data_IF_417354246356
#
_entry.id   IF_417354246356
#
_cell.length_a   1.000
_cell.length_b   1.000
_cell.length_c   1.000
_cell.angle_alpha   90.00
_cell.angle_beta   90.00
_cell.angle_gamma   90.00
#
_symmetry.space_group_name_H-M   'P 1'
#
loop_
_entity.id
_entity.type
_entity.pdbx_description
1 polymer ?
#
# COMPACT_ATOMS: atom_id res chain seq x y z
N UNK A 1 -11.53 -6.53 10.55
CA UNK A 1 -11.02 -6.28 9.83
C UNK A 1 -10.56 -7.36 9.07
N UNK A 2 -10.32 -7.51 7.34
CA UNK A 2 -10.27 -8.22 6.51
C UNK A 2 -8.25 -8.60 6.85
N UNK A 3 -8.32 -9.57 6.68
CA UNK A 3 -6.62 -10.05 6.99
C UNK A 3 -6.11 -9.34 5.62
N UNK A 4 -4.74 -8.95 5.67
CA UNK A 4 -3.87 -7.90 4.05
C UNK A 4 -3.02 -8.89 3.91
N UNK A 5 -3.67 -9.82 2.85
CA UNK A 5 -2.85 -10.70 2.24
C UNK A 5 -1.61 -10.22 2.15
N UNK A 6 -0.90 -11.28 2.35
CA UNK A 6 1.13 -10.89 2.16
C UNK A 6 1.62 -10.40 3.30
N UNK A 7 0.93 -9.06 4.27
CA UNK A 7 1.12 -8.11 4.40
C UNK A 7 2.31 -8.92 5.74
N UNK A 8 2.54 -9.79 6.27
CA UNK A 8 2.52 -11.19 7.08
C UNK A 8 4.01 -11.38 6.77
N UNK A 9 4.17 -11.32 5.03
CA UNK A 9 5.70 -11.64 4.02
C UNK A 9 6.32 -10.50 4.12
N UNK A 10 6.14 -9.22 4.12
CA UNK A 10 6.97 -8.01 4.34
C UNK A 10 7.39 -8.01 5.73
N UNK A 11 8.77 -8.00 5.23
CA UNK A 11 9.77 -7.46 6.52
C UNK A 11 9.60 -6.06 6.95
N UNK A 12 10.05 -6.25 8.01
CA UNK A 12 9.79 -4.44 8.49
C UNK A 12 10.68 -3.43 8.10
N UNK A 13 11.43 -3.39 7.77
CA UNK A 13 11.45 -2.25 6.67
C UNK A 13 10.37 -2.05 5.36
N UNK A 14 10.13 -3.16 4.93
CA UNK A 14 8.98 -3.18 3.70
C UNK A 14 7.68 -2.66 4.28
N UNK A 15 7.26 -3.18 5.55
CA UNK A 15 5.99 -2.94 6.50
C UNK A 15 6.08 -0.92 6.71
N UNK A 16 7.52 -0.66 6.95
CA UNK A 16 6.96 0.71 6.96
C UNK A 16 7.12 1.62 5.72
N UNK A 17 8.03 1.21 4.80
CA UNK A 17 7.96 1.86 3.26
C UNK A 17 5.84 1.51 2.87
N UNK A 18 5.42 0.43 3.40
CA UNK A 18 4.04 0.35 3.25
C UNK A 18 3.28 1.49 3.93
N UNK A 19 3.86 1.70 4.73
CA UNK A 19 2.83 2.67 6.23
C UNK A 19 3.24 4.30 5.93
N UNK A 20 4.25 4.47 5.26
CA UNK A 20 4.98 5.33 5.07
C UNK A 20 4.40 5.82 3.87
N UNK A 21 4.62 5.55 2.80
CA UNK A 21 3.75 5.81 1.19
C UNK A 21 2.38 5.85 1.59
N UNK A 22 2.08 4.57 2.06
CA UNK A 22 0.21 4.50 2.25
C UNK A 22 0.08 6.31 3.37
N UNK A 23 0.49 6.38 4.27
CA UNK A 23 0.14 7.95 4.86
C UNK A 23 -0.13 9.16 3.81
N UNK A 24 1.56 8.84 3.09
CA UNK A 24 1.37 10.32 2.36
C UNK A 24 0.28 10.21 1.35
N UNK A 25 0.37 9.32 0.66
CA UNK A 25 -0.78 8.64 -0.35
C UNK A 25 -2.35 9.40 0.07
N UNK A 26 -2.70 8.88 1.36
CA UNK A 26 -4.11 9.53 1.76
C UNK A 26 -3.71 11.04 2.13
N UNK A 27 -3.09 11.57 2.43
CA UNK A 27 -2.63 12.56 3.02
C UNK A 27 -2.83 13.59 1.38
N UNK A 28 -2.75 13.44 0.53
CA UNK A 28 -2.86 14.21 -0.66
C UNK A 28 -3.93 13.82 -1.53
N UNK A 29 -5.10 12.46 -0.98
CA UNK A 29 -6.34 12.28 -1.36
C UNK A 29 -7.16 13.03 -0.91
N UNK A 30 -8.20 13.24 -1.76
CA UNK A 30 -9.91 14.12 -1.10
C UNK A 30 -10.30 13.18 -0.38
N UNK A 31 -11.14 13.64 0.09
CA UNK A 31 -12.07 12.88 1.67
C UNK A 31 -12.87 11.70 1.01
N UNK A 32 -13.44 11.56 -0.25
CA UNK A 32 -14.01 10.39 -0.96
C UNK A 32 -12.99 9.36 -1.18
N UNK A 33 -11.35 9.60 -1.91
CA UNK A 33 -10.50 8.80 -2.67
C UNK A 33 -10.05 8.34 -1.24
N UNK A 34 -9.55 8.92 -0.32
CA UNK A 34 -9.11 8.50 1.23
C UNK A 34 -9.49 7.49 1.83
N UNK A 35 -11.18 7.10 1.99
CA UNK A 35 -12.61 6.44 2.29
C UNK A 35 -11.66 5.02 1.59
N UNK A 36 -11.97 4.89 0.30
CA UNK A 36 -11.73 4.16 -0.77
C UNK A 36 -10.15 3.00 -0.20
N UNK A 37 -9.08 4.04 -0.60
CA UNK A 37 -7.70 3.71 -0.54
C UNK A 37 -7.89 3.78 1.20
N UNK A 38 -8.61 3.41 1.73
CA UNK A 38 -7.90 3.09 3.21
C UNK A 38 -7.56 1.71 3.33
N UNK A 39 -6.59 1.24 4.78
CA UNK A 39 -6.13 0.10 5.20
C UNK A 39 -7.33 -1.36 4.82
N UNK A 40 -8.44 -0.89 5.13
CA UNK A 40 -9.49 -1.79 4.96
C UNK A 40 -9.63 -2.60 3.32
N UNK A 41 -9.53 -1.59 2.40
CA UNK A 41 -9.86 -1.55 1.05
C UNK A 41 -8.57 -2.98 0.62
N UNK A 42 -7.31 -2.86 1.74
CA UNK A 42 -6.21 -3.37 0.51
C UNK A 42 -6.52 -4.60 0.98
N UNK A 43 -6.71 -5.71 0.31
CA UNK A 43 -6.92 -6.98 -0.77
C UNK A 43 -5.44 -7.96 -0.29
N UNK A 44 -4.57 -7.52 -0.80
CA UNK A 44 -2.98 -8.00 -0.64
C UNK A 44 -2.28 -6.78 -0.75
N UNK A 45 -0.81 -7.11 -0.49
CA UNK A 45 0.30 -6.45 -0.51
C UNK A 45 1.06 -7.42 -1.17
N UNK A 46 2.35 -6.93 -1.84
CA UNK A 46 3.36 -7.90 -2.28
C UNK A 46 4.94 -7.17 -2.54
N UNK A 47 5.67 -7.43 -2.02
CA UNK A 47 7.14 -7.13 -2.49
C UNK A 47 7.61 -7.49 -3.43
N UNK A 48 7.85 -6.14 -4.41
CA UNK A 48 8.46 -6.41 -5.41
C UNK A 48 10.63 -6.12 -5.43
N UNK A 49 10.94 -7.30 -5.57
CA UNK A 49 12.13 -7.37 -5.20
C UNK A 49 13.13 -5.84 -6.28
N UNK A 50 12.69 -6.29 -7.27
CA UNK A 50 13.28 -5.84 -9.01
C UNK A 50 13.18 -4.16 -8.27
N UNK A 51 12.04 -3.60 -8.75
CA UNK A 51 11.66 -2.07 -8.62
C UNK A 51 11.89 -1.73 -6.74
N UNK A 52 12.15 -2.49 -5.74
CA UNK A 52 12.50 -1.91 -4.71
C UNK A 52 10.92 -1.60 -4.15
N UNK A 53 9.97 -1.99 -4.27
CA UNK A 53 8.42 -1.64 -4.15
C UNK A 53 7.42 -2.33 -3.21
N UNK A 54 6.84 -1.87 -3.14
CA UNK A 54 5.36 -2.77 -2.05
C UNK A 54 4.21 -2.32 -3.08
N UNK A 55 3.59 -3.71 -3.94
CA UNK A 55 2.55 -3.64 -4.84
C UNK A 55 1.74 -3.60 -3.97
N UNK A 56 0.72 -2.62 -3.71
CA UNK A 56 -0.65 -2.55 -3.14
C UNK A 56 -2.09 -3.24 -3.94
N UNK A 57 -2.85 -4.26 -3.54
CA UNK A 57 -3.85 -3.72 -4.48
C UNK A 57 -5.10 -4.01 -3.41
N UNK A 58 -6.10 -3.16 -4.00
CA UNK A 58 -6.96 -3.22 -3.91
C UNK A 58 -8.40 -4.02 -3.85
N UNK A 59 -9.48 -3.55 -3.17
CA UNK A 59 -10.78 -4.25 -2.99
C UNK A 59 -11.66 -3.99 -4.50
N UNK A 60 -11.11 -2.65 -5.18
CA UNK A 60 -11.68 -2.16 -6.35
C UNK A 60 -10.97 -2.85 -7.71
N UNK A 61 -10.05 -3.32 -7.08
CA UNK A 61 -9.24 -3.76 -8.58
C UNK A 61 -7.92 -3.33 -9.08
N UNK A 62 -8.02 -1.92 -8.21
CA UNK A 62 -7.00 -1.32 -8.28
C UNK A 62 -5.52 -1.38 -7.68
N UNK A 63 -4.56 -0.88 -7.68
CA UNK A 63 -3.34 -1.20 -7.35
C UNK A 63 -2.19 -0.40 -7.77
N UNK A 64 -1.21 -0.02 -6.65
CA UNK A 64 -0.48 1.13 -6.58
C UNK A 64 0.92 0.37 -6.44
N UNK A 65 2.02 0.79 -6.78
CA UNK A 65 3.59 0.63 -6.21
C UNK A 65 3.99 1.40 -5.26
N UNK A 66 4.07 1.36 -4.06
CA UNK A 66 4.70 1.69 -3.26
C UNK A 66 6.30 1.95 -2.73
N UNK A 67 6.85 2.81 -3.41
CA UNK A 67 8.23 2.77 -3.86
C UNK A 67 8.92 3.29 -2.27
N UNK A 68 10.39 2.48 -1.97
CA UNK A 68 10.99 3.13 -1.10
C UNK A 68 11.22 4.18 -1.16
N UNK A 69 11.52 5.04 -2.05
CA UNK A 69 11.57 6.23 -2.29
C UNK A 69 10.49 7.34 -1.52
N UNK A 70 9.13 7.15 -1.30
CA UNK A 70 8.19 7.57 -0.94
C UNK A 70 7.29 8.26 -1.62
N UNK A 71 7.31 7.49 -3.12
CA UNK A 71 6.52 7.55 -4.11
C UNK A 71 5.54 6.19 -4.52
N UNK A 72 4.26 6.78 -5.00
CA UNK A 72 3.62 6.02 -5.67
C UNK A 72 2.95 6.05 -7.26
N UNK A 73 3.49 5.20 -7.86
CA UNK A 73 2.44 5.13 -8.84
C UNK A 73 1.68 3.76 -9.41
#
# INVERSE_FOLDING_TARGET
MNPIKGYEKLSDPQRKILLMVHRKHLSVMGSSEREKRSLGHIKKVKWNAQEQCVEVYYTDGEWWHYSAKGTWY
#
